data_IF_559865130230
#
_entry.id   IF_559865130230
#
_cell.length_a   1.000
_cell.length_b   1.000
_cell.length_c   1.000
_cell.angle_alpha   90.00
_cell.angle_beta   90.00
_cell.angle_gamma   90.00
#
_symmetry.space_group_name_H-M   'P 1'
#
loop_
_entity.id
_entity.type
_entity.pdbx_description
1 polymer ?
#
# COMPACT_ATOMS: atom_id res chain seq x y z
N UNK A 1 36.10 -30.61 -44.45
CA UNK A 1 35.44 -29.57 -44.08
C UNK A 1 35.71 -29.09 -42.22
N UNK A 2 36.01 -28.44 -41.38
CA UNK A 2 36.12 -28.57 -40.49
C UNK A 2 35.19 -27.65 -39.45
N UNK A 3 34.23 -27.74 -39.00
CA UNK A 3 32.95 -26.61 -38.26
C UNK A 3 34.16 -26.32 -37.31
N UNK A 4 34.47 -25.14 -37.15
CA UNK A 4 34.92 -24.62 -35.93
C UNK A 4 33.95 -24.62 -34.91
N UNK A 5 34.30 -24.82 -33.27
CA UNK A 5 33.29 -24.47 -32.19
C UNK A 5 32.37 -23.11 -32.51
N UNK A 6 31.17 -22.56 -32.26
CA UNK A 6 30.66 -21.61 -32.17
C UNK A 6 31.18 -21.06 -31.04
N UNK A 7 31.14 -19.62 -30.76
CA UNK A 7 30.66 -18.87 -30.01
C UNK A 7 29.83 -19.07 -28.95
N UNK A 8 29.91 -19.31 -27.36
CA UNK A 8 28.99 -19.18 -27.11
C UNK A 8 28.38 -18.14 -26.51
N UNK A 9 27.64 -17.76 -26.76
CA UNK A 9 26.61 -16.56 -26.95
C UNK A 9 26.10 -16.95 -25.08
N UNK A 10 26.67 -16.16 -24.20
CA UNK A 10 26.57 -15.81 -23.27
C UNK A 10 25.32 -15.09 -22.56
N UNK A 11 24.48 -15.58 -22.16
CA UNK A 11 23.01 -15.78 -21.97
C UNK A 11 23.04 -14.08 -21.40
N UNK A 12 22.15 -13.15 -20.72
CA UNK A 12 22.52 -12.25 -19.68
C UNK A 12 21.66 -13.15 -18.98
N UNK A 13 22.21 -13.34 -18.08
CA UNK A 13 21.95 -13.72 -16.45
C UNK A 13 21.15 -12.91 -15.77
N UNK A 14 20.39 -12.05 -15.67
CA UNK A 14 19.31 -11.07 -15.08
C UNK A 14 19.74 -11.58 -14.25
N UNK A 15 20.11 -10.94 -13.28
CA UNK A 15 20.31 -11.14 -11.58
C UNK A 15 19.56 -10.10 -11.23
N UNK A 16 18.35 -11.21 -11.27
CA UNK A 16 17.12 -10.68 -10.11
C UNK A 16 17.47 -10.66 -9.29
N UNK A 17 17.83 -9.59 -8.62
CA UNK A 17 18.35 -8.36 -7.09
C UNK A 17 17.18 -9.02 -6.42
N UNK A 18 17.19 -9.99 -5.23
CA UNK A 18 15.76 -9.69 -4.31
C UNK A 18 15.80 -8.41 -4.07
N UNK A 19 14.05 -7.80 -3.67
CA UNK A 19 14.11 -6.45 -3.76
C UNK A 19 14.25 -5.97 -1.82
N UNK A 20 14.66 -5.01 -1.37
CA UNK A 20 15.22 -5.08 0.15
C UNK A 20 13.66 -4.99 0.09
N UNK A 21 14.01 -4.98 1.85
CA UNK A 21 12.52 -4.97 2.62
C UNK A 21 12.06 -3.79 2.68
N UNK A 22 12.28 -2.43 2.52
CA UNK A 22 12.27 -1.40 2.10
C UNK A 22 11.41 -0.97 0.92
N UNK A 23 12.21 -1.32 -0.20
CA UNK A 23 11.41 -2.36 -1.46
C UNK A 23 10.10 -2.28 -1.31
N UNK A 24 9.65 -3.64 0.02
CA UNK A 24 8.47 -4.40 0.02
C UNK A 24 7.49 -3.84 0.57
N UNK A 25 8.12 -2.96 1.66
CA UNK A 25 7.10 -1.59 2.50
C UNK A 25 6.61 -0.43 1.73
N UNK A 26 7.56 -0.14 0.88
CA UNK A 26 6.81 0.75 0.20
C UNK A 26 5.83 0.82 -0.79
N UNK A 27 5.79 -0.52 -1.74
CA UNK A 27 5.51 -1.47 -2.17
C UNK A 27 3.94 -1.38 -1.74
N UNK A 28 4.37 -2.64 -0.68
CA UNK A 28 3.04 -2.59 0.08
C UNK A 28 2.28 -1.43 0.82
N UNK A 29 2.56 -0.70 0.97
CA UNK A 29 1.75 0.73 1.56
C UNK A 29 1.37 1.58 0.35
N UNK A 30 1.38 1.66 -1.15
CA UNK A 30 1.10 2.36 -2.27
C UNK A 30 0.09 1.32 -2.37
N UNK A 31 -0.19 0.12 -2.21
CA UNK A 31 -1.09 -0.87 -2.28
C UNK A 31 -1.99 -0.27 -1.56
N UNK A 32 -1.99 -0.40 -0.37
CA UNK A 32 -3.04 -0.38 0.44
C UNK A 32 -3.42 1.45 0.20
N UNK A 33 -2.80 2.37 0.11
CA UNK A 33 -3.45 3.64 -0.14
C UNK A 33 -4.11 3.72 -1.57
N UNK A 34 -4.30 3.18 -2.54
CA UNK A 34 -4.56 2.89 -3.73
C UNK A 34 -6.06 2.29 -3.59
N UNK A 35 -6.08 1.05 -2.74
CA UNK A 35 -7.39 0.42 -2.43
C UNK A 35 -8.27 1.18 -1.87
N UNK A 36 -7.69 2.05 -0.78
CA UNK A 36 -8.35 3.05 0.46
C UNK A 36 -8.73 3.93 -0.51
N UNK A 37 -8.23 4.50 -1.28
CA UNK A 37 -8.69 5.88 -2.02
C UNK A 37 -9.79 5.25 -3.62
N UNK A 38 -9.64 4.08 -3.63
CA UNK A 38 -10.99 3.70 -4.58
C UNK A 38 -12.27 3.03 -3.35
N UNK A 39 -11.94 3.42 -2.34
CA UNK A 39 -12.65 3.00 -1.08
C UNK A 39 -13.32 1.52 -1.34
N UNK A 40 -11.86 1.29 -1.09
CA UNK A 40 -12.02 -1.26 -0.95
C UNK A 40 -11.21 -0.74 0.53
N UNK A 41 -11.85 -2.27 1.01
CA UNK A 41 -10.91 -2.34 2.20
C UNK A 41 -10.20 -3.37 1.82
N UNK A 42 -8.96 -3.29 2.59
CA UNK A 42 -7.84 -4.03 2.54
C UNK A 42 -7.67 -4.92 4.35
N UNK A 43 -7.88 -6.22 4.11
CA UNK A 43 -7.43 -7.24 4.93
C UNK A 43 -5.89 -7.94 4.80
N UNK A 44 -5.11 -7.89 5.91
CA UNK A 44 -4.22 -8.64 5.92
C UNK A 44 -3.71 -9.37 7.19
N UNK A 45 -3.81 -10.34 6.88
CA UNK A 45 -4.08 -12.15 7.33
C UNK A 45 -3.13 -11.44 8.91
N UNK A 46 -3.27 -11.94 10.02
CA UNK A 46 -2.19 -11.78 11.02
C UNK A 46 -2.17 -10.68 11.85
N UNK A 47 -2.91 -9.35 10.82
CA UNK A 47 -2.58 -7.98 11.33
C UNK A 47 -3.83 -7.19 11.56
N UNK A 48 -4.72 -7.24 10.82
CA UNK A 48 -6.19 -6.61 10.55
C UNK A 48 -6.40 -6.10 9.18
N UNK A 49 -7.49 -5.10 9.30
CA UNK A 49 -8.10 -4.66 8.44
C UNK A 49 -8.09 -2.78 8.22
N UNK A 50 -7.89 -2.96 6.76
CA UNK A 50 -8.06 -1.29 7.07
C UNK A 50 -9.09 -0.79 6.31
N UNK A 51 -9.73 -0.19 6.16
CA UNK A 51 -10.98 0.67 5.40
C UNK A 51 -11.16 1.80 5.75
N UNK A 52 -11.66 2.87 4.77
CA UNK A 52 -12.14 4.29 4.84
C UNK A 52 -13.80 4.29 5.63
N UNK A 53 -13.75 5.09 6.45
CA UNK A 53 -14.55 5.85 7.07
C UNK A 53 -15.40 7.27 6.79
N UNK A 54 -16.65 7.32 5.77
CA UNK A 54 -17.21 8.78 6.04
C UNK A 54 -17.44 9.40 7.25
N UNK A 55 -16.92 10.29 7.45
CA UNK A 55 -17.25 11.29 8.28
C UNK A 55 -18.22 12.12 7.27
N UNK A 56 -19.83 12.27 8.33
CA UNK A 56 -20.12 13.91 7.18
C UNK A 56 -19.83 15.04 8.19
N UNK A 57 -20.26 15.97 7.33
CA UNK A 57 -20.20 17.46 8.18
C UNK A 57 -20.18 17.43 9.54
N UNK A 58 -19.86 18.55 10.76
CA UNK A 58 -20.22 18.37 11.48
C UNK A 58 -19.60 20.23 11.98
N UNK A 59 -20.77 20.59 13.27
CA UNK A 59 -19.78 21.87 14.21
C UNK A 59 -18.76 21.17 14.56
N UNK A 60 -17.34 22.08 14.68
CA UNK A 60 -16.14 21.77 15.33
C UNK A 60 -16.26 23.38 16.19
N UNK A 61 -15.74 23.18 17.31
CA UNK A 61 -15.31 24.32 17.76
C UNK A 61 -13.85 24.28 18.49
N UNK A 62 -13.44 25.61 17.71
CA UNK A 62 -11.76 25.47 17.76
C UNK A 62 -11.47 26.91 18.44
N UNK A 63 -10.94 26.95 19.45
CA UNK A 63 -10.93 28.40 20.30
C UNK A 63 -11.49 29.24 20.18
N UNK A 64 -12.80 28.53 21.00
CA UNK A 64 -14.12 29.12 21.03
C UNK A 64 -14.71 29.87 20.12
N UNK A 65 -14.44 29.17 18.58
CA UNK A 65 -15.36 29.15 17.76
C UNK A 65 -15.78 28.69 17.04
N UNK A 66 -17.59 28.51 16.26
CA UNK A 66 -17.72 27.25 15.79
C UNK A 66 -17.37 27.60 14.63
N UNK A 67 -17.27 26.56 13.79
CA UNK A 67 -17.19 26.71 12.45
C UNK A 67 -17.63 25.17 12.22
N UNK A 68 -18.07 25.14 11.01
CA UNK A 68 -18.17 24.01 10.28
C UNK A 68 -17.12 23.44 9.85
N UNK A 69 -16.94 22.07 9.60
CA UNK A 69 -16.16 20.57 9.13
C UNK A 69 -16.50 20.43 8.40
N UNK A 70 -16.34 20.46 6.95
CA UNK A 70 -16.60 19.41 5.74
C UNK A 70 -16.60 18.21 6.04
N UNK A 71 -17.51 17.35 5.18
CA UNK A 71 -16.89 15.93 5.26
C UNK A 71 -16.09 15.74 4.85
N UNK A 72 -15.43 14.63 5.64
CA UNK A 72 -13.69 13.91 4.89
C UNK A 72 -14.13 12.34 5.34
N UNK A 73 -13.04 11.92 4.83
CA UNK A 73 -13.01 10.34 4.48
C UNK A 73 -11.89 9.98 5.42
N UNK A 74 -11.68 9.26 6.78
CA UNK A 74 -11.28 9.04 7.42
C UNK A 74 -10.53 7.42 7.56
N UNK A 75 -9.41 7.47 7.60
CA UNK A 75 -8.76 5.54 7.29
C UNK A 75 -8.67 4.88 8.65
N UNK A 76 -9.17 3.94 8.96
CA UNK A 76 -9.31 3.39 10.02
C UNK A 76 -8.94 1.82 10.04
N UNK A 77 -8.07 1.49 11.31
CA UNK A 77 -7.51 0.39 11.04
C UNK A 77 -8.07 -0.68 12.38
N UNK A 78 -8.99 -1.47 11.95
CA UNK A 78 -9.17 -2.63 13.22
C UNK A 78 -8.30 -3.61 12.65
N UNK A 79 -7.14 -4.01 13.98
CA UNK A 79 -6.02 -4.80 14.47
C UNK A 79 -7.23 -6.36 14.54
N UNK A 80 -6.49 -7.15 14.01
CA UNK A 80 -7.21 -8.73 14.01
C UNK A 80 -6.94 -9.16 15.79
N UNK A 81 -7.81 -9.53 15.82
CA UNK A 81 -7.94 -10.03 17.50
C UNK A 81 -6.90 -11.48 18.21
N UNK A 82 -5.93 -10.59 18.82
CA UNK A 82 -4.89 -11.17 19.31
C UNK A 82 -3.29 -11.08 18.23
N UNK A 83 -3.01 -10.47 17.57
CA UNK A 83 -2.24 -10.12 16.97
C UNK A 83 -1.01 -8.90 18.10
#
# INVERSE_FOLDING_TARGET
MTLGPLPLIHSPTFVMESPSAEDVIEAFTDVVQDQLDTGNAVEVPGLGTFSVEHRPSGVQEEDGVRRLAPPRNEVVFTPEPGA
#
